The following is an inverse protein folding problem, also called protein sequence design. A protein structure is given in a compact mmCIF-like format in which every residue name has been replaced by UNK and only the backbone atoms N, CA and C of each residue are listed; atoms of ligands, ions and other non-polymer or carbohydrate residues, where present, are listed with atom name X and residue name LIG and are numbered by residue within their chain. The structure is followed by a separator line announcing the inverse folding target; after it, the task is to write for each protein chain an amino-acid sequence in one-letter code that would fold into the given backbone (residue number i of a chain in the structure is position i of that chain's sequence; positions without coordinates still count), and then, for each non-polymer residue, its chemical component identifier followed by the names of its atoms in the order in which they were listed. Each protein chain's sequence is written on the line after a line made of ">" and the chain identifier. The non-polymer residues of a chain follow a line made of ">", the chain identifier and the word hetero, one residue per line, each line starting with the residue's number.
data_IF_043607824359
#
_entry.id   IF_043607824359
#
_cell.length_a   1.000
_cell.length_b   1.000
_cell.length_c   1.000
_cell.angle_alpha   90.00
_cell.angle_beta   90.00
_cell.angle_gamma   90.00
#
_symmetry.space_group_name_H-M   'P 1'
#
loop_
_entity.id
_entity.type
_entity.pdbx_description
1 polymer ?
#
# COMPACT_ATOMS: atom_id res chain seq x y z
N UNK A 1 -5.58 -31.55 -13.52
CA UNK A 1 -4.28 -30.98 -13.12
C UNK A 1 -3.90 -30.04 -14.78
N UNK A 2 -3.79 -28.60 -13.57
CA UNK A 2 -3.74 -27.37 -14.56
C UNK A 2 -2.29 -27.33 -14.53
N UNK A 3 -2.20 -26.63 -15.85
CA UNK A 3 -0.89 -26.45 -15.54
C UNK A 3 -0.26 -24.87 -15.81
N UNK A 4 -0.07 -24.42 -14.67
CA UNK A 4 0.12 -22.93 -14.61
C UNK A 4 1.07 -22.57 -14.70
N UNK A 5 1.22 -21.52 -15.85
CA UNK A 5 1.79 -20.74 -17.01
C UNK A 5 2.28 -19.64 -16.39
N UNK A 6 3.40 -19.54 -15.37
CA UNK A 6 3.54 -18.46 -14.57
C UNK A 6 4.51 -17.55 -15.22
N UNK A 7 4.18 -16.25 -15.67
CA UNK A 7 4.61 -15.48 -16.58
C UNK A 7 5.03 -14.43 -15.88
N UNK A 8 6.16 -13.83 -15.46
CA UNK A 8 7.11 -13.11 -14.68
C UNK A 8 7.51 -11.88 -15.83
N UNK A 9 7.46 -10.55 -15.02
CA UNK A 9 8.05 -9.30 -15.97
C UNK A 9 8.85 -9.81 -17.09
N UNK A 10 9.64 -10.15 -16.83
CA UNK A 10 10.33 -10.70 -18.56
C UNK A 10 9.70 -11.07 -19.97
N UNK A 11 9.09 -11.71 -19.34
CA UNK A 11 7.97 -12.21 -20.39
C UNK A 11 6.94 -11.52 -21.34
N UNK A 12 6.62 -10.54 -21.15
CA UNK A 12 5.60 -9.77 -21.33
C UNK A 12 6.39 -9.23 -22.37
N UNK A 13 7.76 -8.74 -22.54
CA UNK A 13 8.91 -7.98 -23.05
C UNK A 13 9.14 -8.67 -24.77
N UNK A 14 9.13 -10.36 -24.41
CA UNK A 14 9.80 -11.05 -24.93
C UNK A 14 8.14 -12.27 -26.26
N UNK A 15 7.57 -11.67 -25.97
CA UNK A 15 6.05 -11.87 -26.20
C UNK A 15 5.48 -12.65 -27.55
N UNK A 16 7.03 -12.72 -28.63
CA UNK A 16 7.23 -13.10 -29.83
C UNK A 16 6.67 -15.00 -29.85
N UNK A 17 7.14 -15.24 -28.99
CA UNK A 17 7.88 -16.99 -28.46
C UNK A 17 7.81 -17.55 -27.79
N UNK A 18 6.74 -17.24 -26.62
CA UNK A 18 6.80 -17.82 -25.93
C UNK A 18 4.96 -19.52 -25.65
N UNK A 19 3.61 -18.76 -26.22
CA UNK A 19 2.94 -19.80 -26.41
C UNK A 19 3.10 -20.72 -28.24
N UNK A 20 3.22 -21.95 -27.33
CA UNK A 20 3.13 -22.67 -29.13
C UNK A 20 1.86 -22.79 -29.58
N UNK A 21 1.55 -22.74 -30.77
CA UNK A 21 0.27 -23.26 -31.46
C UNK A 21 -0.76 -24.13 -31.15
N UNK A 22 0.06 -25.43 -30.36
CA UNK A 22 -0.19 -26.58 -29.83
C UNK A 22 -1.32 -25.60 -28.12
N UNK A 23 -0.66 -24.92 -27.71
CA UNK A 23 -1.05 -24.01 -26.22
C UNK A 23 -2.07 -23.28 -26.27
N UNK A 24 -1.99 -22.40 -27.66
CA UNK A 24 -2.84 -21.64 -28.07
C UNK A 24 -4.22 -22.28 -28.25
N UNK A 25 -4.14 -23.51 -29.04
CA UNK A 25 -5.44 -24.29 -28.93
C UNK A 25 -6.42 -24.91 -28.27
N UNK A 26 -5.39 -25.17 -27.01
CA UNK A 26 -5.70 -25.92 -25.60
C UNK A 26 -6.37 -24.07 -24.99
N UNK A 27 -5.79 -23.70 -24.89
CA UNK A 27 -6.62 -22.50 -24.61
C UNK A 27 -8.32 -21.67 -25.01
N UNK A 28 -8.15 -21.79 -26.68
CA UNK A 28 -9.33 -21.89 -27.28
C UNK A 28 -10.21 -22.60 -27.31
N UNK A 29 -9.85 -23.80 -26.71
CA UNK A 29 -10.78 -24.75 -26.59
C UNK A 29 -11.31 -25.42 -25.13
N UNK A 30 -11.10 -23.72 -24.30
CA UNK A 30 -11.39 -24.44 -22.98
C UNK A 30 -10.71 -24.97 -22.31
N UNK A 31 -9.78 -26.14 -22.62
CA UNK A 31 -8.56 -27.50 -21.62
C UNK A 31 -7.80 -26.38 -20.91
N UNK A 32 -7.31 -25.34 -20.89
CA UNK A 32 -6.67 -24.50 -20.00
C UNK A 32 -6.83 -23.05 -20.06
N UNK A 33 -7.07 -22.45 -19.02
CA UNK A 33 -6.89 -21.06 -18.83
C UNK A 33 -5.19 -20.60 -19.21
N UNK A 34 -5.38 -18.92 -19.82
CA UNK A 34 -4.11 -18.62 -19.30
C UNK A 34 -4.26 -17.66 -18.05
N UNK A 35 -3.29 -17.66 -16.92
CA UNK A 35 -3.53 -16.94 -15.72
C UNK A 35 -1.84 -15.93 -15.65
N UNK A 36 -1.78 -14.64 -15.24
CA UNK A 36 -0.91 -13.78 -15.27
C UNK A 36 -1.26 -13.25 -14.09
N UNK A 37 -0.37 -13.72 -13.05
CA UNK A 37 -0.42 -13.78 -11.78
C UNK A 37 0.62 -12.63 -11.23
N UNK A 38 0.05 -11.34 -10.84
CA UNK A 38 0.38 -10.53 -9.74
C UNK A 38 -0.20 -10.23 -8.48
N UNK A 39 0.22 -11.10 -8.06
CA UNK A 39 -0.66 -11.22 -7.10
C UNK A 39 0.39 -10.68 -5.43
N UNK A 40 1.04 -10.72 -5.95
CA UNK A 40 2.08 -10.53 -5.08
C UNK A 40 2.46 -8.25 -4.86
N UNK A 41 1.49 -7.87 -5.77
CA UNK A 41 1.61 -6.65 -6.33
C UNK A 41 0.73 -6.23 -6.61
N UNK A 42 -0.04 -5.03 -6.10
CA UNK A 42 -0.77 -3.81 -5.99
C UNK A 42 -0.59 -2.61 -7.04
N UNK A 43 1.10 -2.87 -7.84
CA UNK A 43 1.39 -1.90 -8.59
C UNK A 43 1.01 -2.59 -10.03
N UNK A 44 -0.28 -2.15 -10.33
CA UNK A 44 -0.38 -2.41 -11.88
C UNK A 44 -0.44 -1.00 -12.81
N UNK A 45 0.39 -0.97 -14.17
CA UNK A 45 0.51 -0.14 -15.27
C UNK A 45 0.07 -0.17 -15.82
N UNK A 46 -1.15 0.40 -17.16
CA UNK A 46 -1.60 0.92 -17.77
C UNK A 46 -0.76 0.32 -19.36
N UNK A 47 0.82 0.93 -18.67
CA UNK A 47 1.62 0.13 -19.80
C UNK A 47 2.03 -1.80 -19.89
N UNK A 48 1.55 -2.20 -19.44
CA UNK A 48 0.83 -3.80 -19.22
C UNK A 48 0.08 -4.42 -19.94
N UNK A 49 -1.20 -3.72 -20.00
CA UNK A 49 -2.09 -4.10 -20.66
C UNK A 49 -2.25 -3.75 -22.62
N UNK A 50 -1.38 -2.95 -22.39
CA UNK A 50 -1.30 -2.73 -24.26
C UNK A 50 -0.21 -3.82 -24.33
N UNK A 51 0.91 -4.46 -24.62
CA UNK A 51 1.90 -5.13 -24.44
C UNK A 51 0.62 -6.52 -24.74
N UNK A 52 -0.16 -7.28 -23.64
CA UNK A 52 -1.09 -7.90 -23.22
C UNK A 52 -1.76 -8.32 -24.27
N UNK A 53 -2.37 -7.29 -24.45
CA UNK A 53 -3.98 -7.31 -25.62
C UNK A 53 -2.99 -7.42 -27.08
N UNK A 54 -2.25 -6.57 -27.03
CA UNK A 54 -1.46 -7.25 -28.05
C UNK A 54 -0.78 -8.44 -28.66
N UNK A 55 -0.52 -9.38 -27.51
CA UNK A 55 -0.10 -10.51 -27.43
C UNK A 55 -1.36 -11.46 -28.09
N UNK A 56 -2.51 -11.07 -26.97
CA UNK A 56 -3.70 -11.80 -27.22
C UNK A 56 -4.27 -11.77 -28.94
N UNK A 57 -3.92 -10.63 -29.34
CA UNK A 57 -4.83 -10.54 -30.56
C UNK A 57 -3.78 -10.88 -31.72
N UNK A 58 -2.25 -10.99 -31.11
CA UNK A 58 -1.10 -11.88 -32.61
C UNK A 58 -1.52 -13.39 -32.32
N UNK A 59 -1.39 -12.85 -31.01
CA UNK A 59 -1.70 -15.47 -30.96
C UNK A 59 -3.14 -15.91 -31.15
N UNK A 60 -4.17 -14.95 -31.26
CA UNK A 60 -5.62 -15.72 -31.50
C UNK A 60 -6.27 -15.82 -30.48
N UNK A 61 -5.70 -15.67 -29.46
CA UNK A 61 -6.58 -16.11 -27.87
C UNK A 61 -7.73 -15.73 -27.87
N UNK A 62 -8.45 -16.57 -27.29
CA UNK A 62 -10.01 -15.79 -26.86
C UNK A 62 -9.72 -15.70 -25.33
N UNK A 63 -9.83 -14.43 -24.96
CA UNK A 63 -9.67 -13.21 -24.20
C UNK A 63 -10.70 -13.48 -23.03
N UNK A 64 -11.64 -14.45 -23.22
CA UNK A 64 -12.21 -14.66 -21.95
C UNK A 64 -11.57 -16.36 -20.43
N UNK A 65 -10.74 -16.65 -21.47
CA UNK A 65 -10.24 -17.70 -21.01
C UNK A 65 -8.19 -17.22 -20.76
N UNK A 66 -8.04 -15.78 -20.64
CA UNK A 66 -7.11 -14.88 -20.09
C UNK A 66 -7.62 -14.38 -18.61
N UNK A 67 -7.12 -14.62 -17.72
CA UNK A 67 -6.85 -14.23 -16.12
C UNK A 67 -5.84 -13.19 -15.66
N UNK A 68 -5.98 -12.52 -15.39
CA UNK A 68 -5.19 -11.30 -14.69
C UNK A 68 -5.30 -10.74 -13.21
N UNK A 69 -4.64 -11.26 -12.08
CA UNK A 69 -4.63 -11.63 -10.89
C UNK A 69 -3.90 -10.37 -10.25
N UNK A 70 -4.32 -9.90 -9.69
CA UNK A 70 -4.03 -8.53 -8.43
C UNK A 70 -4.18 -8.21 -7.14
N UNK A 71 -3.38 -7.69 -6.27
CA UNK A 71 -4.21 -6.90 -4.91
C UNK A 71 -4.34 -5.90 -5.31
N UNK A 72 -4.79 -5.05 -6.63
CA UNK A 72 -5.26 -3.95 -6.50
C UNK A 72 -6.91 -4.15 -6.53
N UNK A 73 -7.07 -4.04 -5.24
CA UNK A 73 -9.00 -3.92 -5.21
C UNK A 73 -9.53 -3.07 -6.20
N UNK A 74 -9.36 -2.30 -6.87
CA UNK A 74 -10.17 -1.51 -7.56
C UNK A 74 -9.70 -1.81 -9.51
N UNK A 75 -8.58 -2.88 -9.51
CA UNK A 75 -8.47 -3.00 -10.81
C UNK A 75 -9.23 -3.26 -11.88
N UNK A 76 -10.35 -4.17 -11.38
CA UNK A 76 -11.65 -4.10 -12.38
C UNK A 76 -12.48 -3.56 -13.22
N UNK A 77 -12.85 -2.74 -11.96
CA UNK A 77 -13.27 -1.25 -12.31
C UNK A 77 -12.38 -0.75 -13.45
N UNK A 78 -11.39 -0.25 -12.74
CA UNK A 78 -10.09 0.83 -13.50
C UNK A 78 -10.10 0.12 -14.71
N UNK A 79 -10.12 -1.26 -15.47
CA UNK A 79 -9.49 -2.05 -16.59
C UNK A 79 -10.94 -2.05 -16.98
N UNK A 80 -12.00 -2.60 -16.76
CA UNK A 80 -13.11 -2.00 -17.67
C UNK A 80 -13.42 -0.91 -18.26
N UNK A 81 -13.30 0.32 -17.38
CA UNK A 81 -13.05 1.74 -18.33
C UNK A 81 -12.26 2.09 -19.27
N UNK A 82 -10.90 1.57 -18.65
CA UNK A 82 -9.74 1.42 -19.77
C UNK A 82 -10.30 0.55 -20.81
N UNK A 83 -10.55 -0.46 -20.62
CA UNK A 83 -10.45 -1.52 -21.85
C UNK A 83 -12.09 -0.38 -22.89
N UNK A 84 -13.03 -0.40 -22.47
CA UNK A 84 -13.96 0.45 -23.00
C UNK A 84 -13.33 1.37 -23.77
N UNK A 85 -12.98 2.83 -23.51
CA UNK A 85 -11.94 3.20 -23.93
C UNK A 85 -11.19 3.33 -25.41
N UNK A 86 -10.74 2.19 -25.33
CA UNK A 86 -9.51 1.83 -25.92
C UNK A 86 -10.34 0.53 -27.46
N UNK A 87 -11.53 0.33 -26.62
CA UNK A 87 -12.15 -0.82 -27.79
C UNK A 87 -11.41 -2.08 -27.89
N UNK A 88 -10.92 -2.78 -26.64
CA UNK A 88 -10.08 -3.69 -26.62
C UNK A 88 -10.89 -4.79 -25.97
N UNK A 89 -10.90 -6.36 -26.71
CA UNK A 89 -11.61 -7.55 -26.04
C UNK A 89 -11.36 -7.30 -24.11
N UNK A 90 -12.23 -7.95 -23.54
CA UNK A 90 -12.23 -7.75 -22.04
C UNK A 90 -11.48 -9.62 -22.04
N UNK A 91 -10.84 -9.22 -20.81
CA UNK A 91 -10.07 -10.25 -19.94
C UNK A 91 -10.80 -10.14 -18.61
N UNK A 92 -10.79 -11.72 -18.12
CA UNK A 92 -10.88 -11.79 -16.66
C UNK A 92 -10.10 -10.89 -15.54
N UNK A 93 -10.73 -9.74 -14.59
CA UNK A 93 -9.74 -9.30 -13.65
C UNK A 93 -10.41 -9.96 -12.39
N UNK A 94 -8.73 -10.77 -11.81
CA UNK A 94 -9.61 -10.78 -10.23
C UNK A 94 -8.36 -10.58 -9.12
N UNK A 95 -9.17 -10.08 -8.10
CA UNK A 95 -8.67 -9.00 -7.18
C UNK A 95 -8.36 -9.50 -6.09
N UNK A 96 -7.15 -9.61 -5.21
CA UNK A 96 -7.00 -10.38 -4.20
C UNK A 96 -6.82 -9.44 -2.60
N UNK A 97 -7.13 -9.47 -2.05
CA UNK A 97 -6.80 -8.64 -0.53
C UNK A 97 -5.62 -9.56 -0.02
N UNK A 98 -4.55 -10.00 -0.31
CA UNK A 98 -3.60 -10.57 0.37
C UNK A 98 -2.89 -10.27 1.31
N UNK A 99 -3.00 -8.90 1.81
CA UNK A 99 -2.01 -8.45 2.75
C UNK A 99 -2.58 -8.51 4.10
N UNK A 100 -4.23 -8.43 3.92
CA UNK A 100 -5.53 -9.24 4.60
C UNK A 100 -4.99 -10.32 5.71
N UNK A 101 -4.74 -11.64 4.35
CA UNK A 101 -4.27 -13.01 5.12
C UNK A 101 -2.75 -12.29 5.88
N UNK A 102 -2.02 -11.68 6.07
CA UNK A 102 -0.48 -11.57 6.49
C UNK A 102 -1.14 -11.31 8.12
N UNK A 103 -1.98 -10.28 8.11
CA UNK A 103 -2.39 -9.98 9.55
C UNK A 103 -2.69 -10.86 10.25
N UNK A 104 -3.26 -12.36 10.01
CA UNK A 104 -3.40 -13.67 10.58
C UNK A 104 -2.23 -13.75 11.48
N UNK A 105 -0.91 -13.53 11.16
CA UNK A 105 0.23 -13.70 11.63
C UNK A 105 0.48 -13.12 13.06
N UNK A 106 -0.26 -12.33 13.26
CA UNK A 106 -0.06 -10.96 14.30
C UNK A 106 -1.36 -11.24 15.08
N UNK A 107 -2.59 -11.87 14.49
CA UNK A 107 -3.43 -12.31 14.96
C UNK A 107 -3.47 -13.63 15.88
N UNK A 108 -2.53 -14.64 15.59
CA UNK A 108 -2.49 -15.62 16.29
C UNK A 108 -1.56 -15.42 17.44
N UNK A 109 -0.60 -14.29 17.32
CA UNK A 109 -0.02 -13.73 18.51
C UNK A 109 -0.58 -12.99 19.25
N UNK A 110 -1.48 -12.65 19.07
CA UNK A 110 -2.73 -11.43 20.05
C UNK A 110 -2.08 -11.31 21.53
N UNK A 111 -2.11 -12.24 22.16
CA UNK A 111 -1.76 -12.35 23.70
C UNK A 111 -0.73 -11.61 23.62
N UNK A 112 0.40 -11.57 23.19
CA UNK A 112 1.49 -10.86 22.62
C UNK A 112 1.54 -8.78 22.58
N UNK A 113 0.10 -8.57 22.19
CA UNK A 113 -0.41 -6.96 22.26
C UNK A 113 -1.14 -6.82 22.73
N UNK A 114 -1.70 -6.87 24.35
CA UNK A 114 -3.05 -7.14 24.45
C UNK A 114 -3.19 -5.51 24.51
N UNK A 115 -4.71 -4.68 24.49
CA UNK A 115 -5.11 -4.21 24.06
C UNK A 115 -5.05 -2.57 25.47
N UNK A 116 -4.52 -3.61 26.54
CA UNK A 116 -4.25 -2.58 27.47
C UNK A 116 -2.77 -1.97 27.66
N UNK A 117 -2.09 -2.57 26.72
CA UNK A 117 -0.54 -2.13 26.27
C UNK A 117 -0.93 -0.40 25.86
N UNK A 118 -2.20 0.03 25.13
CA UNK A 118 -2.49 1.18 24.66
C UNK A 118 -3.40 2.26 25.10
N UNK A 119 -4.11 1.23 26.68
CA UNK A 119 -4.85 1.77 27.24
C UNK A 119 -4.22 2.61 28.44
N UNK A 120 -2.97 3.25 28.68
CA UNK A 120 -2.27 3.59 29.54
C UNK A 120 -2.36 5.52 29.61
N UNK A 121 -2.84 5.48 30.93
CA UNK A 121 -3.14 6.92 31.13
C UNK A 121 -1.69 7.61 31.73
N UNK A 122 -0.31 7.96 30.49
CA UNK A 122 0.05 8.20 30.30
C UNK A 122 0.50 9.06 29.35
N UNK A 123 0.90 10.61 29.00
CA UNK A 123 1.11 11.32 27.73
C UNK A 123 2.73 10.32 27.63
N UNK A 124 2.59 10.02 26.11
CA UNK A 124 3.25 9.49 25.11
C UNK A 124 4.41 10.13 24.84
N UNK A 125 5.19 9.72 24.40
CA UNK A 125 6.85 9.86 24.04
C UNK A 125 6.81 11.00 22.68
N UNK A 126 6.21 10.21 21.94
CA UNK A 126 6.16 10.97 20.43
C UNK A 126 4.60 11.34 19.96
N UNK A 127 4.39 11.72 19.08
CA UNK A 127 3.10 12.63 18.01
C UNK A 127 2.94 11.67 17.05
N UNK A 128 4.32 11.11 16.17
CA UNK A 128 3.82 10.39 15.52
C UNK A 128 4.56 8.95 15.01
N UNK A 129 4.34 8.05 14.28
CA UNK A 129 5.23 7.15 13.56
C UNK A 129 5.31 7.10 11.75
N UNK A 130 6.39 7.34 11.04
CA UNK A 130 6.47 7.02 9.72
C UNK A 130 7.27 6.47 9.31
N UNK A 131 7.35 5.15 8.83
CA UNK A 131 7.89 3.70 8.69
C UNK A 131 8.06 3.68 7.20
N UNK A 132 9.37 3.85 6.58
CA UNK A 132 9.51 3.40 5.44
C UNK A 132 10.63 2.93 5.07
N UNK A 133 10.50 1.32 4.62
CA UNK A 133 11.56 0.37 4.21
C UNK A 133 12.63 1.21 2.73
N UNK A 134 11.38 0.87 1.98
CA UNK A 134 11.90 1.22 0.43
C UNK A 134 11.73 2.54 -0.23
N UNK A 135 12.46 3.60 -0.99
CA UNK A 135 12.88 4.73 -1.72
C UNK A 135 11.24 4.17 -2.69
N UNK A 136 10.03 5.11 -2.17
CA UNK A 136 9.26 5.62 -3.26
C UNK A 136 9.17 7.20 -3.24
N UNK A 137 8.70 7.83 -4.15
CA UNK A 137 8.39 9.42 -4.06
C UNK A 137 7.84 9.88 -3.13
N UNK A 138 6.44 9.31 -2.93
CA UNK A 138 5.47 9.80 -1.61
C UNK A 138 6.58 9.41 -0.42
N UNK A 139 6.99 8.48 -0.28
CA UNK A 139 7.87 8.45 0.85
C UNK A 139 9.03 9.58 1.11
N UNK A 140 9.51 9.84 -0.03
CA UNK A 140 10.83 10.45 -0.11
C UNK A 140 10.30 12.20 0.18
N UNK A 141 9.38 12.30 -0.51
CA UNK A 141 8.21 13.59 -0.20
C UNK A 141 7.96 13.79 1.33
N UNK A 142 7.25 12.67 2.02
CA UNK A 142 6.87 13.09 3.18
C UNK A 142 7.59 13.55 4.14
N UNK A 143 9.21 12.43 4.03
CA UNK A 143 10.01 12.74 4.91
C UNK A 143 11.00 13.76 4.66
N UNK A 144 11.29 14.40 3.24
CA UNK A 144 11.51 15.86 3.06
C UNK A 144 11.12 16.88 3.81
N UNK A 145 9.46 16.67 3.84
CA UNK A 145 8.73 17.86 4.62
C UNK A 145 8.71 17.57 5.62
N UNK A 146 8.73 16.35 6.38
CA UNK A 146 9.15 16.48 8.14
C UNK A 146 10.12 16.85 8.40
N UNK A 147 11.44 16.52 7.87
CA UNK A 147 12.67 17.17 8.41
C UNK A 147 12.76 18.87 8.02
N UNK A 148 12.22 19.43 6.77
CA UNK A 148 12.15 20.55 6.78
C UNK A 148 11.45 21.34 7.54
N UNK A 149 10.15 20.89 8.04
CA UNK A 149 9.26 21.40 9.62
C UNK A 149 10.08 21.14 10.56
N UNK A 150 10.74 20.67 10.99
CA UNK A 150 11.33 20.43 11.96
C UNK A 150 10.67 19.31 13.12
N UNK A 151 10.26 18.70 12.04
CA UNK A 151 9.65 17.22 13.24
C UNK A 151 10.05 16.28 13.01
N UNK A 152 11.86 15.80 12.70
CA UNK A 152 12.37 14.69 13.25
C UNK A 152 12.31 14.37 13.97
N UNK A 153 12.46 15.23 15.11
CA UNK A 153 12.52 14.68 16.70
C UNK A 153 11.21 14.39 17.46
N UNK A 154 10.28 14.85 16.82
CA UNK A 154 8.49 14.80 17.01
C UNK A 154 7.67 13.52 16.82
N UNK A 155 8.49 12.32 15.84
CA UNK A 155 8.19 11.18 15.68
C UNK A 155 8.63 9.97 15.22
N UNK A 156 9.05 8.82 15.20
CA UNK A 156 9.82 7.37 15.10
C UNK A 156 9.84 7.29 13.43
N UNK A 157 11.00 7.86 13.07
CA UNK A 157 10.67 8.21 10.81
C UNK A 157 11.89 7.11 11.19
N UNK A 158 11.83 6.47 9.90
CA UNK A 158 12.97 5.47 9.01
C UNK A 158 12.48 6.15 7.40
N UNK A 159 13.70 5.42 6.92
CA UNK A 159 14.10 5.93 5.62
C UNK A 159 15.17 5.03 5.10
N UNK A 160 14.68 3.51 4.97
CA UNK A 160 16.55 2.81 5.62
C UNK A 160 16.77 2.45 3.75
N UNK A 161 15.62 2.47 2.47
CA UNK A 161 16.07 2.80 1.24
C UNK A 161 16.26 0.75 0.54
N UNK A 162 16.59 0.85 -0.55
CA UNK A 162 16.31 -0.28 -0.87
C UNK A 162 17.86 -1.22 -0.88
N UNK A 163 17.96 -2.35 0.04
CA UNK A 163 19.07 -3.30 0.06
C UNK A 163 19.31 -3.68 -1.81
N UNK A 164 20.65 -3.24 -1.79
CA UNK A 164 21.02 -3.15 -3.10
C UNK A 164 20.65 -2.85 -4.66
N UNK A 165 19.64 -1.92 -3.92
CA UNK A 165 18.86 -1.16 -5.52
C UNK A 165 19.71 0.60 -5.51
N UNK A 166 19.71 0.75 -6.58
CA UNK A 166 20.45 2.17 -6.81
C UNK A 166 19.55 3.20 -6.55
N UNK A 167 20.12 3.76 -5.84
CA UNK A 167 19.35 5.38 -5.36
C UNK A 167 18.95 5.89 -6.59
N UNK A 168 17.67 6.50 -6.57
CA UNK A 168 17.13 7.29 -7.09
C UNK A 168 17.86 8.44 -7.50
N UNK A 169 18.14 8.61 -8.93
CA UNK A 169 19.04 10.18 -9.73
C UNK A 169 17.90 11.22 -9.06
N UNK A 170 18.16 12.26 -10.02
CA UNK A 170 17.55 13.40 -9.87
C UNK A 170 16.00 13.11 -11.05
N UNK A 171 16.94 12.36 -11.52
CA UNK A 171 15.41 11.98 -13.23
C UNK A 171 14.75 11.38 -12.77
N UNK A 172 15.00 10.29 -11.98
CA UNK A 172 14.12 9.18 -11.06
C UNK A 172 13.03 10.20 -10.40
N UNK A 173 13.65 10.57 -9.95
CA UNK A 173 12.75 11.80 -8.43
C UNK A 173 11.62 12.52 -9.71
N UNK A 174 12.30 13.10 -11.07
CA UNK A 174 11.39 14.30 -11.81
C UNK A 174 10.88 13.44 -12.89
N UNK A 175 9.49 13.65 -13.13
CA UNK A 175 8.63 14.95 -13.15
C UNK A 175 7.67 14.67 -11.73
N UNK A 176 8.01 13.64 -10.76
CA UNK A 176 6.77 13.75 -9.83
C UNK A 176 7.40 14.73 -8.40
N UNK A 177 8.38 15.25 -8.22
CA UNK A 177 8.56 16.44 -7.13
C UNK A 177 9.38 17.50 -7.98
N UNK A 178 8.94 18.21 -7.13
CA UNK A 178 9.73 19.54 -7.64
C UNK A 178 10.77 19.82 -7.21
N UNK A 179 11.73 20.69 -7.86
CA UNK A 179 13.38 20.68 -7.88
C UNK A 179 13.47 21.15 -6.38
N UNK A 180 13.08 22.42 -5.68
CA UNK A 180 13.67 22.64 -4.18
C UNK A 180 13.47 21.23 -3.35
N UNK A 181 12.35 20.21 -3.64
CA UNK A 181 12.22 18.93 -2.54
C UNK A 181 12.97 17.86 -2.83
N UNK A 182 13.74 17.67 -4.57
CA UNK A 182 14.56 17.12 -5.11
C UNK A 182 15.98 17.92 -4.03
N UNK A 183 16.10 19.34 -4.44
CA UNK A 183 17.29 19.38 -4.08
C UNK A 183 17.60 19.34 -2.46
N UNK A 184 16.66 19.35 -1.50
CA UNK A 184 16.50 19.43 -0.04
C UNK A 184 16.49 17.95 0.04
N UNK A 185 16.35 17.15 -0.47
CA UNK A 185 16.17 15.31 -0.66
C UNK A 185 17.68 15.04 -0.54
N UNK A 186 18.64 15.24 -1.78
CA UNK A 186 19.63 15.24 -1.82
C UNK A 186 20.66 15.89 -1.16
N UNK A 187 20.51 17.07 -0.93
CA UNK A 187 21.47 17.15 -0.26
C UNK A 187 21.72 17.32 1.77
N UNK A 188 20.30 17.32 2.46
CA UNK A 188 20.07 17.11 3.75
C UNK A 188 19.39 15.55 3.81
N UNK A 189 18.56 15.17 3.35
CA UNK A 189 18.23 13.70 3.89
C UNK A 189 18.82 12.67 3.32
N UNK A 190 19.27 12.94 1.70
CA UNK A 190 20.30 11.66 1.49
C UNK A 190 21.36 11.17 2.37
N UNK A 191 22.36 11.80 2.60
CA UNK A 191 23.65 12.05 3.38
C UNK A 191 23.17 11.20 4.59
N UNK A 192 21.86 11.06 5.19
CA UNK A 192 21.30 10.49 6.36
C UNK A 192 21.36 9.14 6.54
N UNK A 193 21.05 8.57 4.80
CA UNK A 193 20.32 7.24 5.04
C UNK A 193 21.49 6.10 5.08
N UNK A 194 21.42 5.17 5.44
CA UNK A 194 20.05 4.85 6.03
C UNK A 194 19.34 5.48 7.56
N UNK A 195 18.51 6.17 7.60
CA UNK A 195 17.50 6.71 8.65
C UNK A 195 16.48 5.40 9.51
N UNK A 196 17.23 4.83 10.29
CA UNK A 196 16.50 3.48 11.48
C UNK A 196 15.79 4.71 12.01
N UNK A 197 15.18 4.10 13.16
CA UNK A 197 14.23 3.94 14.40
C UNK A 197 15.65 3.79 15.44
N UNK A 198 16.26 4.48 16.35
CA UNK A 198 17.07 4.44 17.39
C UNK A 198 16.33 4.13 18.56
N UNK A 199 15.67 2.67 18.40
CA UNK A 199 15.22 1.91 19.79
C UNK A 199 16.87 1.43 20.35
N UNK A 200 17.23 1.76 21.91
CA UNK A 200 18.36 1.35 21.81
C UNK A 200 18.78 -0.65 21.97
N UNK A 201 17.91 -0.64 21.10
CA UNK A 201 18.14 -2.18 21.08
C UNK A 201 18.77 -2.73 19.73
N UNK A 202 20.15 -3.51 19.77
CA UNK A 202 20.79 -4.41 18.90
C UNK A 202 20.11 -4.69 17.17
N UNK A 203 20.57 -4.53 16.72
CA UNK A 203 19.85 -3.87 15.01
C UNK A 203 20.17 -5.44 14.36
N UNK A 204 20.78 -6.34 15.08
CA UNK A 204 21.41 -7.82 14.44
C UNK A 204 20.32 -8.63 14.65
N UNK A 205 19.00 -8.38 14.69
CA UNK A 205 17.98 -8.73 14.29
C UNK A 205 16.84 -8.38 13.22
N UNK A 206 16.97 -7.82 12.79
CA UNK A 206 16.04 -7.25 11.79
C UNK A 206 15.77 -8.82 10.76
N UNK A 207 15.63 -9.90 11.28
CA UNK A 207 14.80 -10.79 10.47
C UNK A 207 13.39 -9.85 9.82
N UNK A 208 12.85 -9.67 8.69
CA UNK A 208 12.11 -9.37 7.71
C UNK A 208 10.34 -9.92 8.72
N UNK A 209 10.41 -10.68 9.78
CA UNK A 209 9.02 -11.50 10.00
C UNK A 209 9.34 -10.96 11.91
N UNK A 210 10.34 -10.92 12.66
CA UNK A 210 10.84 -10.46 14.20
C UNK A 210 10.39 -8.87 14.30
N UNK A 211 9.87 -7.88 12.98
CA UNK A 211 9.33 -6.96 13.57
C UNK A 211 8.25 -6.01 14.17
N UNK A 212 7.25 -7.02 14.54
CA UNK A 212 6.07 -6.62 15.16
C UNK A 212 6.19 -6.82 16.58
N UNK A 213 7.16 -6.54 17.70
CA UNK A 213 7.18 -6.78 19.03
C UNK A 213 8.04 -4.83 19.31
N UNK A 214 8.77 -4.03 17.73
CA UNK A 214 9.36 -3.35 17.78
C UNK A 214 8.13 -2.61 17.48
N UNK A 215 7.51 -2.76 16.83
CA UNK A 215 6.18 -1.57 15.86
C UNK A 215 5.41 -2.11 17.15
N UNK A 216 5.17 -2.23 17.97
CA UNK A 216 4.16 -2.44 19.23
C UNK A 216 4.51 -1.15 20.01
N UNK A 217 6.21 -1.11 20.70
CA UNK A 217 6.60 -0.14 21.44
C UNK A 217 6.65 1.01 20.58
N UNK A 218 6.41 1.30 19.60
CA UNK A 218 6.62 2.37 19.25
C UNK A 218 4.94 3.20 18.69
N UNK A 219 3.83 2.27 18.70
CA UNK A 219 2.70 2.14 18.61
C UNK A 219 2.34 2.71 19.55
N UNK A 220 2.71 1.92 21.22
CA UNK A 220 2.24 2.28 22.60
C UNK A 220 2.76 4.05 22.86
N UNK A 221 4.11 4.17 22.85
CA UNK A 221 4.78 5.13 22.70
C UNK A 221 4.46 6.79 21.34
N UNK A 222 3.91 6.34 20.62
CA UNK A 222 3.21 7.85 19.66
C UNK A 222 1.47 7.29 19.44
N UNK A 223 0.96 8.90 18.90
CA UNK A 223 -0.30 8.81 19.03
C UNK A 223 -1.14 8.63 17.75
N UNK A 224 -0.30 8.76 16.50
CA UNK A 224 -0.94 8.43 15.23
C UNK A 224 0.54 7.64 14.61
N UNK A 225 0.10 6.98 12.74
CA UNK A 225 0.78 7.05 12.38
C UNK A 225 0.39 7.84 10.72
N UNK A 226 1.62 7.87 10.04
CA UNK A 226 1.59 8.03 9.04
C UNK A 226 2.13 7.05 7.41
N UNK A 227 1.22 6.82 7.58
CA UNK A 227 1.08 5.50 6.26
C UNK A 227 1.32 6.25 5.13
N UNK A 228 2.47 5.24 4.66
CA UNK A 228 3.12 5.86 3.28
C UNK A 228 2.88 4.42 2.64
N UNK A 229 1.85 4.29 1.47
CA UNK A 229 1.22 3.08 1.10
C UNK A 229 2.39 2.55 -0.17
N UNK A 230 2.56 1.72 -0.96
CA UNK A 230 3.29 1.48 -1.96
C UNK A 230 2.69 2.03 -3.20
N UNK A 231 1.12 2.20 -3.66
CA UNK A 231 1.02 3.08 -4.46
C UNK A 231 0.54 4.86 -4.52
N UNK A 232 1.11 5.81 -5.15
CA UNK A 232 0.60 6.66 -5.19
C UNK A 232 0.57 7.12 -7.00
N UNK A 233 -0.07 7.32 -7.19
CA UNK A 233 -0.18 7.92 -8.65
C UNK A 233 -0.06 9.41 -9.60
N UNK A 234 1.23 9.94 -9.31
CA UNK A 234 1.37 10.67 -10.05
C UNK A 234 0.80 11.00 -11.27
N UNK A 235 0.94 10.07 -12.09
CA UNK A 235 0.47 10.11 -13.72
C UNK A 235 -1.25 10.12 -14.13
N UNK A 236 -1.52 10.32 -13.40
CA UNK A 236 -3.07 10.21 -13.25
C UNK A 236 -3.98 9.39 -14.23
N UNK A 237 -3.43 8.30 -14.93
CA UNK A 237 -3.54 7.22 -14.89
C UNK A 237 -4.95 6.22 -14.69
N UNK A 238 -5.52 6.08 -15.58
CA UNK A 238 -7.00 5.14 -15.17
C UNK A 238 -6.47 4.00 -14.38
N UNK A 239 -5.70 3.01 -15.18
CA UNK A 239 -5.32 2.22 -14.41
C UNK A 239 -3.84 2.27 -12.96
N UNK A 240 -3.53 3.39 -13.05
CA UNK A 240 -2.66 3.75 -11.54
C UNK A 240 -3.34 4.63 -10.38
N UNK A 241 -5.03 4.71 -10.80
CA UNK A 241 -5.90 4.94 -9.94
C UNK A 241 -6.38 3.19 -9.36
N UNK A 242 -5.29 2.88 -8.43
CA UNK A 242 -5.46 1.77 -8.22
C UNK A 242 -5.63 1.90 -6.32
N UNK A 243 -6.15 1.03 -5.77
CA UNK A 243 -6.49 0.77 -3.91
C UNK A 243 -5.29 -0.12 -4.14
N UNK A 244 -4.39 -0.08 -3.28
CA UNK A 244 -3.80 -1.44 -2.73
C UNK A 244 -3.41 -1.09 -1.14
N UNK A 245 -4.18 -1.61 -0.40
CA UNK A 245 -3.77 -1.45 0.84
C UNK A 245 -2.45 -2.39 1.05
N UNK A 246 -1.80 -2.26 2.48
CA UNK A 246 -0.66 -3.71 2.31
C UNK A 246 -0.90 -3.41 3.77
N UNK A 247 0.54 -4.41 4.58
CA UNK A 247 0.45 -4.75 6.05
C UNK A 247 0.47 -3.44 6.37
N UNK A 248 0.90 -2.23 6.32
CA UNK A 248 0.98 -1.62 7.03
C UNK A 248 -0.33 -0.99 7.77
N UNK A 249 -0.91 -0.72 6.09
CA UNK A 249 -2.55 -0.07 7.04
C UNK A 249 -3.06 -1.64 8.31
N UNK A 250 -3.60 -2.66 7.54
CA UNK A 250 -3.24 -3.96 8.93
C UNK A 250 -2.38 -3.55 9.88
N UNK A 251 -1.31 -3.68 9.90
CA UNK A 251 -0.84 -3.19 11.06
C UNK A 251 -1.19 -2.06 11.89
N UNK A 252 -1.34 -0.84 11.52
CA UNK A 252 -1.84 0.60 11.78
C UNK A 252 -3.32 -0.22 12.65
N UNK A 253 -3.91 -0.56 11.92
CA UNK A 253 -5.17 -1.04 12.84
C UNK A 253 -5.34 -1.73 13.46
N UNK A 254 -4.42 -3.26 13.60
CA UNK A 254 -4.23 -4.18 14.80
C UNK A 254 -3.89 -3.52 15.92
N UNK A 255 -2.55 -2.43 15.37
CA UNK A 255 -1.70 -1.76 16.70
C UNK A 255 -2.28 -0.09 16.91
N UNK A 256 -3.88 -0.43 16.81
CA UNK A 256 -4.64 0.73 17.92
C UNK A 256 -3.93 1.93 16.87
N UNK A 257 -3.83 2.53 16.16
CA UNK A 257 -3.01 3.89 15.52
C UNK A 257 -4.14 4.33 14.83
N UNK A 258 -4.77 5.62 14.99
CA UNK A 258 -5.23 6.47 13.86
C UNK A 258 -4.33 7.10 12.93
N UNK A 259 -4.44 7.11 11.53
CA UNK A 259 -3.47 7.27 11.11
C UNK A 259 -4.02 8.41 9.44
N UNK A 260 -3.16 9.36 8.91
CA UNK A 260 -2.95 9.82 7.70
C UNK A 260 -2.58 8.83 6.76
N UNK A 261 -3.27 8.49 5.52
CA UNK A 261 -2.56 7.63 4.49
C UNK A 261 -2.12 9.05 3.34
N UNK A 262 -0.97 8.23 2.61
CA UNK A 262 -0.49 8.77 1.71
C UNK A 262 -0.53 8.23 0.22
N UNK A 263 -1.49 7.60 -0.63
CA UNK A 263 -1.63 7.03 -1.01
C UNK A 263 -2.51 7.53 -2.19
N UNK A 264 -3.70 7.08 -3.12
CA UNK A 264 -4.22 6.93 -3.97
C UNK A 264 -5.88 7.80 -3.67
N UNK A 265 -6.47 8.06 -4.10
CA UNK A 265 -8.23 9.03 -3.49
C UNK A 265 -8.79 7.81 -3.57
N UNK A 266 -10.02 8.04 -2.77
CA UNK A 266 -10.90 6.47 -2.44
C UNK A 266 -10.31 5.92 -1.64
N UNK A 267 -9.32 6.01 -1.44
CA UNK A 267 -8.70 4.64 -0.19
C UNK A 267 -9.49 4.49 1.27
N UNK A 268 -9.83 5.87 2.36
CA UNK A 268 -10.66 5.53 2.85
C UNK A 268 -11.85 5.38 3.02
N UNK A 269 -12.52 5.51 1.68
CA UNK A 269 -13.59 4.95 1.32
C UNK A 269 -13.62 3.43 1.11
N UNK A 270 -12.84 3.01 0.85
CA UNK A 270 -12.82 1.57 0.80
C UNK A 270 -12.56 0.72 2.06
N UNK A 271 -11.60 1.26 3.19
CA UNK A 271 -11.79 1.23 4.43
C UNK A 271 -12.89 1.10 4.52
N UNK A 272 -13.99 2.15 4.48
CA UNK A 272 -15.34 1.78 5.56
C UNK A 272 -15.88 0.87 4.70
N UNK A 273 -16.03 0.25 3.45
CA UNK A 273 -17.03 -0.33 2.48
C UNK A 273 -16.19 -1.82 3.36
N UNK A 274 -15.15 -2.28 4.14
CA UNK A 274 -14.79 -2.98 4.42
C UNK A 274 -15.22 -3.25 5.98
N UNK A 275 -15.74 -2.02 6.58
CA UNK A 275 -16.56 -1.90 7.84
C UNK A 275 -15.62 -0.80 8.88
N UNK A 276 -14.54 -0.80 8.56
CA UNK A 276 -13.70 -0.08 9.36
C UNK A 276 -13.78 1.12 9.52
N UNK A 277 -13.79 1.73 10.58
CA UNK A 277 -14.05 3.29 11.07
C UNK A 277 -12.99 3.91 10.38
N UNK A 278 -12.88 5.30 10.10
CA UNK A 278 -11.75 6.42 9.75
C UNK A 278 -11.98 7.62 10.44
N UNK A 279 -11.08 8.44 10.85
CA UNK A 279 -10.53 9.29 11.87
C UNK A 279 -11.00 10.56 11.69
N UNK A 280 -12.08 10.92 11.19
CA UNK A 280 -12.24 12.86 10.68
C UNK A 280 -12.49 13.23 11.97
N UNK A 281 -12.23 13.08 13.53
CA UNK A 281 -12.47 13.72 14.51
C UNK A 281 -10.95 14.02 14.45
N UNK A 282 -10.17 12.84 14.12
CA UNK A 282 -8.84 13.48 14.49
C UNK A 282 -7.61 14.08 13.14
N UNK A 283 -8.40 14.00 11.91
CA UNK A 283 -7.89 14.26 10.78
C UNK A 283 -8.83 14.98 9.68
N UNK A 284 -8.32 16.09 8.90
CA UNK A 284 -9.51 16.56 7.73
C UNK A 284 -9.24 15.31 6.71
N UNK A 285 -10.23 14.71 6.38
CA UNK A 285 -9.73 13.17 5.74
C UNK A 285 -9.62 13.55 4.35
N UNK A 286 -10.54 15.00 3.86
CA UNK A 286 -10.90 15.62 2.75
C UNK A 286 -9.93 15.34 1.62
N UNK A 287 -8.59 15.33 1.86
CA UNK A 287 -7.34 14.97 1.03
C UNK A 287 -7.73 13.64 0.33
N UNK A 288 -8.61 12.64 1.04
CA UNK A 288 -9.23 11.34 0.14
C UNK A 288 -10.25 11.43 -1.19
N UNK A 289 -10.56 12.38 -1.56
CA UNK A 289 -11.88 12.90 -2.63
C UNK A 289 -10.46 13.39 -3.51
N UNK A 290 -9.54 14.44 -3.10
CA UNK A 290 -8.80 14.67 -4.18
C UNK A 290 -8.03 14.39 -5.47
N UNK A 291 -8.44 14.15 -6.32
CA UNK A 291 -8.02 13.49 -7.80
C UNK A 291 -6.52 13.57 -7.87
N UNK A 292 -6.51 15.59 -7.53
CA UNK A 292 -5.03 16.04 -8.45
C UNK A 292 -3.94 15.34 -7.66
N UNK A 293 -2.87 15.00 -7.63
CA UNK A 293 -1.69 13.67 -6.81
C UNK A 293 -0.90 14.99 -6.59
N UNK A 294 -0.91 16.71 -6.82
CA UNK A 294 0.19 17.45 -6.40
C UNK A 294 -0.88 18.29 -5.33
N UNK A 295 -2.22 18.40 -5.79
CA UNK A 295 -3.10 18.97 -4.82
C UNK A 295 -3.19 17.92 -3.21
N UNK A 296 -3.33 16.84 -3.45
CA UNK A 296 -3.70 15.39 -2.83
C UNK A 296 -2.75 15.65 -2.12
N UNK A 297 -1.24 15.29 -2.43
CA UNK A 297 -0.20 15.32 -1.31
C UNK A 297 -0.05 16.92 -0.35
N UNK A 298 0.06 18.31 -0.99
CA UNK A 298 -0.35 19.24 -0.23
C UNK A 298 -1.23 19.42 0.76
N UNK A 299 -2.31 18.36 0.59
CA UNK A 299 -3.22 18.71 1.94
C UNK A 299 -2.73 17.95 2.31
N UNK A 300 -2.37 16.64 2.35
CA UNK A 300 -2.29 15.85 3.47
C UNK A 300 -0.53 16.37 4.11
N UNK A 301 0.35 16.69 3.73
CA UNK A 301 1.69 17.92 4.17
C UNK A 301 1.03 18.84 4.78
N UNK A 302 0.06 19.77 4.72
CA UNK A 302 -0.84 20.57 5.42
C UNK A 302 -1.26 20.33 6.85
N UNK A 303 -2.08 18.83 6.64
CA UNK A 303 -2.85 18.08 7.00
C UNK A 303 -1.64 17.54 8.88
N UNK A 304 -0.89 16.78 8.05
CA UNK A 304 0.56 16.41 8.97
C UNK A 304 1.07 18.00 9.97
N UNK A 305 1.37 19.13 9.31
CA UNK A 305 1.84 20.10 9.78
C UNK A 305 0.73 20.38 10.69
N UNK A 306 -0.13 20.44 10.50
CA UNK A 306 -1.42 21.09 11.56
C UNK A 306 -1.50 19.98 12.85
N UNK A 307 -1.76 18.61 12.70
CA UNK A 307 -1.75 18.07 13.86
C UNK A 307 -0.77 17.64 14.60
N UNK A 308 0.84 18.17 13.98
CA UNK A 308 1.73 18.03 14.52
C UNK A 308 1.56 19.49 15.40
N UNK A 309 1.36 20.18 15.13
CA UNK A 309 1.37 21.95 16.02
C UNK A 309 0.72 21.38 17.28
N UNK A 310 0.01 20.59 17.60
CA UNK A 310 -0.68 20.35 18.56
C UNK A 310 0.41 19.46 19.54
N UNK A 311 0.01 20.01 20.90
CA UNK A 311 0.69 19.12 22.03
C UNK A 311 0.78 17.98 22.52
N UNK A 312 1.62 17.00 22.88
CA UNK A 312 1.37 15.85 23.34
C UNK A 312 0.08 15.41 24.24
N UNK A 313 -0.28 16.39 24.90
CA UNK A 313 -1.38 16.43 25.82
C UNK A 313 -2.79 16.59 24.93
N UNK A 314 -2.92 17.58 23.82
CA UNK A 314 -3.80 17.14 23.42
C UNK A 314 -4.34 16.41 22.41
N UNK A 315 -3.26 15.57 21.95
CA UNK A 315 -3.10 14.40 21.07
C UNK A 315 -3.26 13.25 22.26
N UNK A 316 -2.70 13.60 23.28
CA UNK A 316 -3.62 12.15 23.91
C UNK A 316 -5.37 12.36 24.09
N UNK A 317 -5.77 13.41 24.42
CA UNK A 317 -7.16 13.82 24.63
C UNK A 317 -7.86 13.16 23.24
N UNK A 318 -7.29 13.61 22.00
CA UNK A 318 -7.53 12.80 21.17
C UNK A 318 -7.61 11.58 20.76
N UNK A 319 -6.83 11.33 20.96
CA UNK A 319 -6.77 9.92 21.01
C UNK A 319 -7.34 9.27 21.74
N UNK A 320 -7.45 9.29 23.34
CA UNK A 320 -8.45 8.64 24.18
C UNK A 320 -10.19 8.88 23.69
N UNK A 321 -10.41 10.44 22.84
CA UNK A 321 -11.66 10.57 22.53
C UNK A 321 -12.18 9.93 21.35
N UNK A 322 -11.38 8.90 20.74
CA UNK A 322 -11.70 7.63 19.87
C UNK A 322 -11.26 6.22 20.02
N UNK A 323 -10.92 5.84 21.47
CA UNK A 323 -10.20 4.96 21.36
C UNK A 323 -11.32 3.57 20.89
N UNK A 324 -13.01 3.51 21.45
CA UNK A 324 -13.60 3.13 21.14
C UNK A 324 -13.96 2.86 19.56
N UNK A 325 -13.50 3.36 18.97
CA UNK A 325 -13.34 3.52 17.02
C UNK A 325 -12.17 2.53 16.95
N UNK A 326 -10.93 2.80 17.63
CA UNK A 326 -9.50 1.80 17.32
C UNK A 326 -9.92 0.60 17.99
N UNK A 327 -10.69 0.06 18.90
CA UNK A 327 -10.86 -0.98 19.42
C UNK A 327 -11.99 -1.45 18.27
N UNK A 328 -12.83 -0.87 18.13
CA UNK A 328 -13.88 -1.33 16.51
C UNK A 328 -12.99 -1.99 15.70
N UNK A 329 -12.30 -1.22 14.84
CA UNK A 329 -11.10 -1.39 13.89
C UNK A 329 -10.32 -2.69 13.80
N UNK A 330 -9.93 -2.91 15.24
CA UNK A 330 -8.91 -3.82 15.94
C UNK A 330 -10.22 -5.16 15.82
N UNK A 331 -11.22 -4.86 16.26
CA UNK A 331 -12.13 -6.21 15.92
C UNK A 331 -12.30 -6.67 15.04
N UNK A 332 -13.00 -5.72 13.81
CA UNK A 332 -13.33 -5.73 12.79
C UNK A 332 -12.11 -6.83 12.09
N UNK A 333 -11.02 -6.49 12.21
CA UNK A 333 -9.47 -6.69 11.01
C UNK A 333 -9.88 -8.84 11.53
N UNK A 334 -9.74 -8.77 13.05
CA UNK A 334 -9.92 -10.01 13.63
C UNK A 334 -11.33 -10.84 13.10
N UNK A 335 -12.59 -10.06 12.19
CA UNK A 335 -13.40 -10.84 12.64
C UNK A 335 -13.36 -11.15 10.82
N UNK A 336 -12.28 -10.28 10.10
CA UNK A 336 -12.73 -10.37 8.38
C UNK A 336 -11.16 -11.18 7.78
N UNK A 337 -9.96 -11.20 8.99
CA UNK A 337 -8.62 -11.97 8.30
C UNK A 337 -9.12 -13.69 7.82
N UNK A 338 -9.81 -14.17 8.13
CA UNK A 338 -10.56 -15.58 8.06
C UNK A 338 -11.58 -15.92 7.02
N UNK A 339 -12.24 -14.16 6.28
CA UNK A 339 -13.35 -14.29 5.86
C UNK A 339 -12.41 -14.43 4.51
N UNK A 340 -12.91 -15.51 3.21
CA UNK A 340 -12.75 -16.21 2.02
C UNK A 340 -13.20 -15.23 1.08
N UNK A 341 -14.26 -14.50 1.25
CA UNK A 341 -14.67 -13.83 0.11
C UNK A 341 -14.10 -12.52 -0.03
N UNK A 342 -13.94 -11.74 1.32
CA UNK A 342 -13.10 -10.15 1.43
C UNK A 342 -11.39 -11.16 0.62
N UNK A 343 -10.66 -12.26 1.28
CA UNK A 343 -9.79 -12.44 0.66
C UNK A 343 -9.34 -12.54 -0.45
N UNK A 344 -9.94 -13.21 -0.95
CA UNK A 344 -9.66 -14.20 -2.33
C UNK A 344 -11.03 -13.95 -3.83
N UNK A 345 -12.40 -13.25 -2.72
CA UNK A 345 -13.11 -13.41 -4.13
C UNK A 345 -13.07 -14.01 -4.69
N UNK A 346 -13.75 -14.17 -6.24
CA UNK A 346 -14.07 -15.02 -7.06
C UNK A 346 -12.61 -15.90 -7.55
N UNK A 347 -11.69 -15.56 -6.66
CA UNK A 347 -10.27 -16.34 -7.33
C UNK A 347 -10.03 -18.20 -7.12
N UNK A 348 -10.72 -18.67 -6.35
CA UNK A 348 -10.98 -19.94 -5.98
C UNK A 348 -11.82 -20.63 -7.51
N UNK A 349 -13.07 -19.72 -7.75
CA UNK A 349 -13.60 -20.34 -8.69
C UNK A 349 -12.80 -20.95 -10.01
N UNK A 350 -11.60 -19.94 -10.54
CA UNK A 350 -11.39 -20.13 -11.20
C UNK A 350 -10.27 -21.49 -11.30
N UNK A 351 -10.33 -22.02 -10.56
CA UNK A 351 -9.39 -23.45 -10.65
C UNK A 351 -10.68 -24.47 -10.43
N UNK A 352 -11.75 -24.27 -10.18
CA UNK A 352 -12.45 -25.68 -10.37
C UNK A 352 -13.25 -25.76 -11.24
#
# INVERSE_FOLDING_TARGET
>A
LHDLVNIKNNVLNRTGEVLTKEFVNLINTDVVKLIIDFSHEGLVRESWFFPLHRMIKKSNIKSSNVYFISCDTKLSENYDIWSDKFNLPKINIIELNRYLEEAKLWIEDIDKFPIEDFKVDRIREKKFTCLNGAFKVNRIKIVSELFRNGLDNDGYISLIGNYGADIPTKSDLQPELDNDTIKYFMDIIYPKIPIVVDLEKDIELIEPYLGNSYIHEMYTNSYFNILTETSYNYENSIIGNNIFPTEKTYRAIFGMQPFIVVTNPGFLKFLKSMGFETFPEFFDESYDEIEHPIERMNTIVNEIKKICSLSLEELHDRYYNIFDKLEHNRNRLIEIVDDREINYGNYLDVFE
#
